data_IF_389255236727
#
_entry.id   IF_389255236727
#
_cell.length_a   1.000
_cell.length_b   1.000
_cell.length_c   1.000
_cell.angle_alpha   90.00
_cell.angle_beta   90.00
_cell.angle_gamma   90.00
#
_symmetry.space_group_name_H-M   'P 1'
#
loop_
_entity.id
_entity.type
_entity.pdbx_description
1 polymer ?
#
# COMPACT_ATOMS: atom_id res chain seq x y z
N UNK A 1 -26.97 -8.61 -0.70
CA UNK A 1 -26.25 -9.40 -1.69
C UNK A 1 -25.06 -9.46 -1.26
N UNK A 2 -24.36 -10.50 -1.85
CA UNK A 2 -23.60 -11.24 -1.04
C UNK A 2 -22.25 -10.60 -1.49
N UNK A 3 -21.03 -10.08 -0.60
CA UNK A 3 -19.84 -9.07 -0.76
C UNK A 3 -19.05 -10.03 -1.41
N UNK A 4 -18.80 -9.53 -2.62
CA UNK A 4 -17.43 -9.81 -3.43
C UNK A 4 -16.04 -10.49 -2.76
N UNK A 5 -15.63 -11.57 -2.82
CA UNK A 5 -14.51 -11.41 -2.02
C UNK A 5 -13.51 -11.17 -3.21
N UNK A 6 -12.64 -10.23 -2.89
CA UNK A 6 -11.13 -9.97 -3.62
C UNK A 6 -9.96 -10.07 -2.76
N UNK A 7 -8.81 -10.60 -3.55
CA UNK A 7 -8.06 -10.98 -3.22
C UNK A 7 -6.54 -9.51 -2.82
N UNK A 8 -5.81 -9.27 -2.42
CA UNK A 8 -5.02 -8.23 -1.99
C UNK A 8 -4.58 -8.18 -3.31
N UNK A 9 -4.24 -8.81 -4.23
CA UNK A 9 -3.53 -8.92 -5.49
C UNK A 9 -4.84 -8.14 -6.72
N UNK A 10 -5.52 -8.85 -6.29
CA UNK A 10 -6.65 -8.14 -7.16
C UNK A 10 -6.91 -6.74 -7.34
N UNK A 11 -7.05 -6.45 -5.64
CA UNK A 11 -7.72 -5.06 -5.09
C UNK A 11 -5.84 -4.42 -5.68
N UNK A 12 -5.45 -4.75 -5.63
CA UNK A 12 -4.16 -3.64 -6.29
C UNK A 12 -4.43 -3.70 -7.54
N UNK A 13 -4.67 -4.36 -8.39
CA UNK A 13 -4.67 -4.01 -10.13
C UNK A 13 -5.94 -3.64 -10.01
N UNK A 14 -6.68 -3.50 -9.65
CA UNK A 14 -7.87 -2.86 -9.79
C UNK A 14 -8.01 -1.51 -9.46
N UNK A 15 -7.14 -0.66 -8.21
CA UNK A 15 -6.32 0.13 -7.93
C UNK A 15 -5.88 1.03 -8.86
N UNK A 16 -4.65 -0.02 -9.23
CA UNK A 16 -3.88 0.46 -10.56
C UNK A 16 -4.50 1.43 -11.64
N UNK A 17 -5.56 0.47 -12.27
CA UNK A 17 -6.22 0.92 -13.13
C UNK A 17 -7.08 1.62 -12.75
N UNK A 18 -7.54 1.95 -12.01
CA UNK A 18 -8.95 3.45 -11.52
C UNK A 18 -8.09 4.19 -11.58
N UNK A 19 -6.74 4.80 -11.06
CA UNK A 19 -5.29 5.30 -11.26
C UNK A 19 -5.47 5.78 -12.39
N UNK A 20 -4.79 4.70 -13.76
CA UNK A 20 -4.65 4.69 -14.73
C UNK A 20 -5.88 5.79 -15.56
N UNK A 21 -7.18 5.26 -14.96
CA UNK A 21 -8.64 6.06 -15.49
C UNK A 21 -8.70 7.30 -15.82
N UNK A 22 -8.41 7.31 -14.10
CA UNK A 22 -8.23 9.05 -13.57
C UNK A 22 -7.24 9.86 -14.02
N UNK A 23 -6.46 9.07 -15.25
CA UNK A 23 -5.19 10.20 -15.84
C UNK A 23 -4.12 10.40 -15.44
N UNK A 24 -3.53 9.79 -14.06
CA UNK A 24 -2.30 9.55 -13.37
C UNK A 24 -1.38 9.29 -14.54
N UNK A 25 0.00 10.24 -13.93
CA UNK A 25 1.29 9.75 -14.70
C UNK A 25 1.67 8.16 -14.80
N UNK A 26 1.66 8.00 -16.00
CA UNK A 26 2.53 6.01 -15.67
C UNK A 26 3.51 6.13 -14.69
N UNK A 27 4.52 6.94 -14.84
CA UNK A 27 5.54 6.35 -13.74
C UNK A 27 5.13 6.73 -12.65
N UNK A 28 4.00 7.32 -12.15
CA UNK A 28 3.56 7.15 -10.67
C UNK A 28 2.73 6.03 -10.61
N UNK A 29 1.97 5.44 -11.53
CA UNK A 29 1.26 4.40 -11.55
C UNK A 29 2.33 3.20 -11.50
N UNK A 30 3.18 3.15 -12.31
CA UNK A 30 4.18 2.00 -11.87
C UNK A 30 5.12 2.17 -10.46
N UNK A 31 5.12 3.51 -10.07
CA UNK A 31 5.94 3.44 -8.67
C UNK A 31 4.54 3.28 -7.57
N UNK A 32 3.59 3.08 -7.80
CA UNK A 32 2.91 2.62 -6.65
C UNK A 32 2.51 1.17 -6.84
N UNK A 33 2.67 0.67 -8.18
CA UNK A 33 2.75 -0.77 -8.00
C UNK A 33 4.26 -1.49 -7.61
N UNK A 34 5.24 -0.80 -7.78
CA UNK A 34 6.14 -1.51 -6.66
C UNK A 34 6.07 -1.45 -5.42
N UNK A 35 5.34 -0.28 -5.22
CA UNK A 35 4.94 -0.61 -3.44
C UNK A 35 3.86 -1.04 -2.98
N UNK A 36 3.16 -1.48 -3.71
CA UNK A 36 1.78 -2.82 -3.37
C UNK A 36 2.56 -3.53 -3.42
N UNK A 37 3.57 -4.15 -4.22
CA UNK A 37 3.86 -5.14 -4.61
C UNK A 37 4.77 -6.15 -3.33
N UNK A 38 5.33 -4.87 -2.26
CA UNK A 38 5.63 -5.11 -0.84
C UNK A 38 4.66 -5.36 -0.09
N UNK A 39 3.28 -4.79 -0.23
CA UNK A 39 2.52 -5.19 0.70
C UNK A 39 2.16 -7.01 0.09
N UNK A 40 1.57 -7.08 -1.25
CA UNK A 40 1.18 -8.35 -1.74
C UNK A 40 2.25 -9.65 -1.42
N UNK A 41 3.65 -9.22 -1.08
CA UNK A 41 4.53 -10.20 -0.91
C UNK A 41 4.15 -10.35 0.83
N UNK A 42 3.90 -9.32 1.35
CA UNK A 42 3.83 -9.84 2.82
C UNK A 42 2.53 -9.98 3.50
N UNK A 43 1.15 -9.73 2.51
CA UNK A 43 -0.02 -10.89 3.15
C UNK A 43 0.09 -11.95 2.58
N UNK A 44 0.54 -11.55 1.11
CA UNK A 44 0.29 -13.20 0.19
C UNK A 44 -1.02 -13.05 -0.95
N UNK A 45 -0.51 -12.69 -2.41
CA UNK A 45 -1.32 -12.60 -3.08
C UNK A 45 -2.83 -13.07 -3.05
N UNK A 46 -2.73 -14.28 -2.28
CA UNK A 46 -4.33 -14.59 -2.52
C UNK A 46 -4.82 -14.26 -0.74
N UNK A 47 -4.48 -13.74 -0.01
CA UNK A 47 -5.08 -13.06 0.97
C UNK A 47 -6.46 -12.12 0.57
N UNK A 48 -7.31 -12.87 1.28
CA UNK A 48 -8.67 -11.64 1.13
C UNK A 48 -8.88 -10.39 1.65
N UNK A 49 -8.58 -9.45 1.21
CA UNK A 49 -8.36 -8.02 1.54
C UNK A 49 -9.61 -7.49 2.78
N UNK A 50 -11.00 -8.07 3.00
CA UNK A 50 -11.84 -8.53 4.08
C UNK A 50 -11.41 -8.68 5.12
N UNK A 51 -10.23 -9.45 5.24
CA UNK A 51 -9.86 -10.31 6.25
C UNK A 51 -8.76 -9.69 6.86
N UNK A 52 -8.10 -8.42 6.48
CA UNK A 52 -6.60 -8.08 6.84
C UNK A 52 -7.47 -6.97 8.19
N UNK A 53 -7.09 -6.96 9.11
CA UNK A 53 -7.25 -6.07 10.28
C UNK A 53 -6.09 -5.31 10.39
N UNK A 54 -6.67 -4.36 11.36
CA UNK A 54 -5.34 -3.08 11.62
C UNK A 54 -3.72 -3.81 12.23
N UNK A 55 -3.96 -4.73 13.09
CA UNK A 55 -2.91 -5.50 13.87
C UNK A 55 -2.17 -5.67 12.45
N UNK A 56 -2.82 -6.27 11.66
CA UNK A 56 -2.01 -7.00 10.18
C UNK A 56 -1.39 -5.99 9.70
N UNK A 57 -2.08 -4.84 9.46
CA UNK A 57 -1.28 -3.20 8.76
C UNK A 57 -0.15 -2.90 9.57
N UNK A 58 -0.04 -2.92 10.62
CA UNK A 58 0.57 -2.11 11.98
C UNK A 58 1.70 -2.96 11.50
N UNK A 59 2.01 -4.41 11.84
CA UNK A 59 3.06 -5.24 11.15
C UNK A 59 3.38 -4.97 9.60
N UNK A 60 2.82 -4.88 8.97
CA UNK A 60 3.27 -4.40 7.61
C UNK A 60 4.12 -3.37 7.92
N UNK A 61 3.53 -2.04 7.58
CA UNK A 61 4.58 -0.98 8.11
C UNK A 61 5.28 -0.98 8.92
N UNK A 62 5.38 -1.70 10.26
CA UNK A 62 6.56 -1.89 10.87
C UNK A 62 7.89 -3.52 9.92
N UNK A 63 7.43 -3.79 9.25
CA UNK A 63 7.81 -5.12 8.63
C UNK A 63 9.53 -4.52 7.52
N UNK A 64 10.35 -5.10 7.69
CA UNK A 64 11.27 -4.81 7.06
C UNK A 64 11.10 -4.82 5.12
N UNK A 65 10.16 -5.42 4.86
CA UNK A 65 9.60 -4.77 2.78
C UNK A 65 9.95 -3.42 3.16
N UNK A 66 8.78 -2.74 4.51
CA UNK A 66 8.23 -1.25 4.08
C UNK A 66 9.45 -0.70 4.61
N UNK A 67 10.33 -0.81 5.49
CA UNK A 67 11.14 -0.26 6.38
C UNK A 67 12.92 -0.21 6.24
N UNK A 68 13.15 -1.49 5.47
CA UNK A 68 14.72 -1.59 4.86
C UNK A 68 14.62 -2.21 3.47
N UNK A 69 16.02 -1.59 2.95
CA UNK A 69 16.53 -1.85 1.87
C UNK A 69 17.09 -2.37 1.63
N UNK A 70 17.04 -4.36 1.15
CA UNK A 70 17.89 -5.55 0.90
C UNK A 70 18.14 -5.88 0.14
N UNK A 71 19.41 -5.98 -0.35
CA UNK A 71 20.10 -6.32 -1.32
C UNK A 71 20.34 -7.83 -1.04
N UNK A 72 20.22 -8.58 -1.76
CA UNK A 72 20.52 -10.02 -2.70
C UNK A 72 22.32 -9.88 -2.64
N UNK A 73 23.18 -10.66 -2.61
CA UNK A 73 24.49 -10.79 -2.77
C UNK A 73 24.31 -11.27 -4.26
N UNK A 74 25.43 -10.98 -4.97
CA UNK A 74 25.54 -11.00 -6.52
C UNK A 74 26.68 -12.13 -6.68
N UNK A 75 27.37 -12.59 -5.06
CA UNK A 75 28.09 -13.66 -5.38
C UNK A 75 27.83 -14.56 -4.54
N UNK A 76 28.13 -15.83 -4.39
CA UNK A 76 27.93 -16.79 -3.39
C UNK A 76 29.12 -16.10 -2.62
N UNK A 77 28.84 -16.39 -0.91
CA UNK A 77 29.18 -16.63 -0.41
C UNK A 77 29.85 -15.00 0.63
N UNK A 78 28.87 -13.62 -0.15
CA UNK A 78 29.05 -12.99 0.25
C UNK A 78 27.39 -12.17 1.22
N UNK A 79 27.53 -11.34 1.97
CA UNK A 79 26.46 -11.21 2.55
C UNK A 79 25.34 -10.31 2.38
N UNK A 80 24.58 -10.48 2.63
CA UNK A 80 23.34 -9.96 2.09
C UNK A 80 23.43 -8.67 2.96
N UNK A 81 23.23 -7.41 2.13
CA UNK A 81 23.54 -6.03 2.50
C UNK A 81 21.85 -5.33 2.97
N UNK A 82 21.73 -4.93 4.18
CA UNK A 82 20.49 -4.37 4.49
C UNK A 82 20.84 -2.77 4.98
N UNK A 83 19.46 -2.24 4.52
CA UNK A 83 19.70 -0.89 5.13
C UNK A 83 18.59 -0.17 5.46
N UNK A 84 18.71 1.01 6.42
CA UNK A 84 16.70 1.68 6.58
C UNK A 84 16.92 2.45 5.05
N UNK A 85 15.18 2.41 4.68
CA UNK A 85 14.94 2.94 4.01
C UNK A 85 14.72 4.90 4.21
N UNK A 86 14.88 5.79 3.72
CA UNK A 86 14.57 7.15 4.04
C UNK A 86 13.03 6.92 4.50
N UNK A 87 12.65 8.01 5.52
CA UNK A 87 11.65 8.19 5.88
C UNK A 87 10.74 8.74 4.65
N UNK A 88 10.93 9.07 4.13
CA UNK A 88 10.33 9.68 2.82
C UNK A 88 9.87 8.78 1.71
N UNK A 89 10.54 7.29 1.85
CA UNK A 89 10.58 6.28 1.30
C UNK A 89 9.05 5.40 1.86
N UNK A 90 9.45 5.56 2.98
CA UNK A 90 8.70 4.61 3.90
C UNK A 90 7.09 5.13 3.79
N UNK A 91 7.33 6.70 3.94
CA UNK A 91 6.01 7.34 3.85
C UNK A 91 5.12 7.06 2.98
N UNK A 92 5.63 7.18 2.06
CA UNK A 92 5.05 6.86 0.71
C UNK A 92 4.35 5.61 0.37
N UNK A 93 5.15 4.61 0.67
CA UNK A 93 4.95 3.49 0.59
C UNK A 93 3.24 3.28 1.78
N UNK A 94 3.71 3.59 2.74
CA UNK A 94 2.56 3.78 3.99
C UNK A 94 1.37 4.32 3.30
N UNK A 95 1.45 5.63 2.49
CA UNK A 95 0.55 6.39 1.91
C UNK A 95 -0.29 5.21 0.81
N UNK A 96 0.48 5.16 0.27
CA UNK A 96 -0.01 3.69 -0.91
C UNK A 96 -0.99 3.14 -0.36
N UNK A 97 -0.74 1.95 0.56
CA UNK A 97 -1.03 1.51 1.19
C UNK A 97 -2.33 1.79 1.60
N UNK A 98 -2.36 2.98 2.37
CA UNK A 98 -3.72 3.66 2.98
C UNK A 98 -4.62 3.88 1.68
N UNK A 99 -4.11 4.48 0.54
CA UNK A 99 -5.19 5.16 -0.44
C UNK A 99 -5.37 3.65 -1.11
N UNK A 100 -5.15 2.81 -1.02
CA UNK A 100 -5.72 1.74 -1.86
C UNK A 100 -7.25 1.01 -0.67
N UNK A 101 -6.61 0.72 0.52
CA UNK A 101 -7.52 0.36 1.34
C UNK A 101 -8.61 1.40 1.59
N UNK A 102 -8.28 2.46 1.06
CA UNK A 102 -9.70 3.40 0.96
C UNK A 102 -10.10 3.19 -0.43
N UNK A 103 -9.82 2.50 -1.31
CA UNK A 103 -10.12 2.38 -2.60
C UNK A 103 -11.08 1.10 -2.61
N UNK A 104 -10.25 0.21 -1.33
CA UNK A 104 -11.32 -1.32 -1.40
C UNK A 104 -12.43 -0.91 -0.72
N UNK A 105 -12.53 0.23 0.41
CA UNK A 105 -14.08 0.57 1.30
C UNK A 105 -15.00 0.99 0.28
N UNK A 106 -13.88 2.04 -0.85
CA UNK A 106 -15.17 2.79 -1.40
C UNK A 106 -16.05 2.00 -2.71
N UNK A 107 -15.45 0.79 -2.54
CA UNK A 107 -16.01 -0.27 -3.82
C UNK A 107 -16.86 -1.07 -3.27
N UNK A 108 -16.72 -0.97 -1.73
CA UNK A 108 -17.60 -1.87 -1.00
C UNK A 108 -16.88 -3.47 -1.03
N UNK A 109 -15.90 -3.86 -1.16
CA UNK A 109 -14.82 -4.71 -1.04
C UNK A 109 -14.93 -5.49 0.51
N UNK A 110 -14.73 -4.05 1.24
CA UNK A 110 -14.17 -3.96 2.86
C UNK A 110 -15.34 -2.88 3.49
N UNK A 111 -16.01 -3.75 4.88
CA UNK A 111 -16.77 -2.63 5.75
C UNK A 111 -16.04 -1.89 6.34
N UNK A 112 -14.60 -1.79 6.45
CA UNK A 112 -13.97 -0.86 7.36
C UNK A 112 -12.86 -0.41 6.91
N UNK A 113 -12.29 0.23 6.87
CA UNK A 113 -10.73 0.31 6.72
C UNK A 113 -9.76 -0.71 8.21
N UNK A 114 -9.32 -1.49 7.79
CA UNK A 114 -8.33 -1.62 8.45
C UNK A 114 -7.18 -1.07 8.83
N UNK A 115 -7.14 -0.04 9.47
CA UNK A 115 -5.92 0.48 9.99
C UNK A 115 -6.02 1.09 11.06
N UNK A 116 -4.56 1.09 11.89
CA UNK A 116 -4.45 1.74 13.12
C UNK A 116 -5.39 3.02 13.34
N UNK A 117 -5.81 3.48 14.63
CA UNK A 117 -5.86 4.58 15.08
C UNK A 117 -5.09 5.50 14.39
N UNK A 118 -3.92 5.59 14.53
CA UNK A 118 -2.83 6.36 14.04
C UNK A 118 -3.15 6.63 12.92
N UNK A 119 -3.66 5.84 12.06
CA UNK A 119 -3.59 6.08 10.20
C UNK A 119 -4.81 6.43 9.93
N UNK A 120 -5.83 6.01 10.85
CA UNK A 120 -7.12 6.31 10.11
C UNK A 120 -7.20 7.94 10.91
N UNK A 121 -6.49 8.33 11.68
CA UNK A 121 -6.18 9.91 11.95
C UNK A 121 -5.60 10.44 10.56
N UNK A 122 -4.72 9.77 9.90
CA UNK A 122 -3.59 10.54 8.84
C UNK A 122 -4.80 10.34 7.26
N UNK A 123 -5.50 9.22 7.55
CA UNK A 123 -6.87 9.08 6.46
C UNK A 123 -7.21 10.49 6.73
N UNK A 124 -7.82 10.65 7.97
CA UNK A 124 -9.39 11.78 7.71
C UNK A 124 -8.55 13.36 7.40
N UNK A 125 -7.65 13.37 8.21
CA UNK A 125 -6.76 14.32 7.69
C UNK A 125 -6.37 14.86 6.53
N UNK A 126 -6.04 13.61 5.36
CA UNK A 126 -5.66 14.06 3.96
C UNK A 126 -7.00 14.29 3.81
N UNK A 127 -8.44 13.18 3.67
CA UNK A 127 -9.63 13.66 2.89
C UNK A 127 -9.61 15.20 3.10
N UNK A 128 -9.49 15.90 4.21
CA UNK A 128 -10.06 17.58 3.86
C UNK A 128 -8.65 17.64 3.33
N UNK A 129 -7.37 17.85 3.70
CA UNK A 129 -6.69 17.83 2.47
C UNK A 129 -6.71 18.35 1.29
N UNK A 130 -7.37 16.66 0.99
CA UNK A 130 -7.48 16.41 -0.52
C UNK A 130 -8.04 17.45 -1.49
N UNK A 131 -8.69 18.23 -1.27
CA UNK A 131 -9.25 19.21 -1.83
C UNK A 131 -8.24 19.91 -2.48
N UNK A 132 -6.53 20.20 -2.10
CA UNK A 132 -5.88 20.43 -2.71
C UNK A 132 -5.51 19.53 -3.88
N UNK A 133 -5.18 19.83 -4.57
CA UNK A 133 -4.83 19.32 -5.83
C UNK A 133 -3.40 18.40 -5.31
N UNK A 134 -3.63 17.39 -5.91
CA UNK A 134 -2.52 16.15 -5.49
C UNK A 134 -0.93 16.87 -6.68
N UNK A 135 -0.81 17.47 -5.46
CA UNK A 135 0.32 18.33 -5.56
C UNK A 135 1.60 17.68 -5.39
N UNK A 136 1.39 17.26 -4.23
CA UNK A 136 2.17 16.58 -3.90
C UNK A 136 2.63 14.68 -4.25
N UNK A 137 1.78 14.90 -5.33
CA UNK A 137 2.21 13.26 -6.27
C UNK A 137 3.32 13.50 -6.93
N UNK A 138 4.12 13.91 -7.39
CA UNK A 138 4.73 13.98 -7.74
C UNK A 138 5.68 13.84 -7.41
#
# INVERSE_FOLDING_TARGET
>A
MSKQTITIKEAAEQYLAHLSEAGKNERTIYTYSRDLDLAIEHFGEDRNVAKILPVHVAKFFKSDLVTKLIREPKKEGQPRRERPKSEITITKTMRVFRQMLVFCKEQGWVSKLALPKDELARVKDKAEADEQPAAEEE
#
